data_IF_514503908123
#
_entry.id   IF_514503908123
#
_cell.length_a   1.000
_cell.length_b   1.000
_cell.length_c   1.000
_cell.angle_alpha   90.00
_cell.angle_beta   90.00
_cell.angle_gamma   90.00
#
_symmetry.space_group_name_H-M   'P 1'
#
loop_
_entity.id
_entity.type
_entity.pdbx_description
1 polymer ?
#
# COMPACT_ATOMS: atom_id res chain seq x y z
N UNK A 1 21.49 -10.79 5.68
CA UNK A 1 20.45 -11.31 6.71
C UNK A 1 18.86 -12.05 6.14
N UNK A 2 18.48 -12.74 6.78
CA UNK A 2 17.43 -13.50 6.63
C UNK A 2 16.20 -12.50 7.07
N UNK A 3 14.63 -12.77 5.91
CA UNK A 3 13.83 -11.32 6.24
C UNK A 3 12.82 -11.30 7.74
N UNK A 4 12.77 -12.71 8.11
CA UNK A 4 12.61 -12.58 9.81
C UNK A 4 13.05 -11.86 10.94
N UNK A 5 14.39 -11.83 10.57
CA UNK A 5 15.41 -11.34 11.27
C UNK A 5 15.69 -9.65 11.07
N UNK A 6 15.27 -9.50 9.33
CA UNK A 6 15.49 -8.04 9.14
C UNK A 6 14.46 -6.95 9.72
N UNK A 7 13.00 -7.67 9.74
CA UNK A 7 11.94 -7.18 10.42
C UNK A 7 11.70 -6.39 11.85
N UNK A 8 12.61 -7.69 12.59
CA UNK A 8 13.03 -7.48 14.15
C UNK A 8 14.22 -6.44 14.19
N UNK A 9 15.06 -6.23 13.34
CA UNK A 9 16.37 -5.43 13.98
C UNK A 9 16.21 -4.22 12.47
N UNK A 10 15.39 -3.70 12.00
CA UNK A 10 15.68 -2.88 11.10
C UNK A 10 15.09 -1.21 11.84
N UNK A 11 16.01 -0.50 11.63
CA UNK A 11 16.62 0.87 12.12
C UNK A 11 15.75 0.39 13.62
N UNK A 12 16.44 -0.63 14.30
CA UNK A 12 16.42 -0.62 15.51
C UNK A 12 18.05 -1.10 16.34
N UNK A 13 18.51 0.27 16.50
CA UNK A 13 19.36 0.48 16.67
C UNK A 13 19.72 0.64 18.31
N UNK A 14 20.33 -0.08 19.46
CA UNK A 14 20.08 0.64 21.13
C UNK A 14 20.49 1.91 20.87
N UNK A 15 19.66 2.44 22.06
CA UNK A 15 19.83 3.88 22.46
C UNK A 15 21.21 3.91 22.64
N UNK A 16 22.30 4.87 22.48
CA UNK A 16 23.16 5.06 22.71
C UNK A 16 23.83 5.73 24.08
N UNK A 17 22.49 6.06 24.76
CA UNK A 17 23.06 7.50 25.88
C UNK A 17 22.09 5.80 27.33
N UNK A 18 21.60 5.02 26.99
CA UNK A 18 21.11 4.32 28.02
C UNK A 18 20.65 2.61 27.23
N UNK A 19 21.29 2.43 26.47
CA UNK A 19 20.85 0.92 25.63
C UNK A 19 20.08 0.49 25.71
N UNK A 20 18.67 1.57 25.86
CA UNK A 20 17.34 1.04 25.28
C UNK A 20 17.47 0.06 24.04
N UNK A 21 16.63 -0.79 24.17
CA UNK A 21 16.70 -1.90 23.04
C UNK A 21 15.98 -1.46 22.15
N UNK A 22 14.53 -0.52 22.48
CA UNK A 22 13.27 -0.03 21.67
C UNK A 22 14.06 1.43 21.71
N UNK A 23 14.10 2.01 20.33
CA UNK A 23 14.29 3.03 20.12
C UNK A 23 12.62 4.16 21.11
N UNK A 24 13.88 5.40 21.57
CA UNK A 24 13.04 6.00 22.85
C UNK A 24 12.13 6.74 21.88
N UNK A 25 11.03 7.33 22.63
CA UNK A 25 9.63 8.13 21.33
C UNK A 25 10.49 9.71 22.19
N UNK A 26 10.81 10.72 21.06
CA UNK A 26 11.27 11.49 21.29
C UNK A 26 10.32 13.04 21.04
N UNK A 27 9.27 12.59 21.74
CA UNK A 27 8.01 13.50 21.57
C UNK A 27 8.64 15.31 21.90
N UNK A 28 9.32 15.52 20.88
CA UNK A 28 9.60 17.28 20.77
C UNK A 28 9.28 18.15 19.65
N UNK A 29 9.70 19.38 19.40
CA UNK A 29 9.52 19.92 18.31
C UNK A 29 11.01 20.48 18.28
N UNK A 30 11.79 21.15 18.71
CA UNK A 30 13.17 21.85 18.53
C UNK A 30 14.36 21.58 20.20
N UNK A 31 15.27 21.51 19.29
CA UNK A 31 16.39 21.21 19.67
C UNK A 31 17.78 22.28 20.04
N UNK A 32 18.19 22.03 21.30
CA UNK A 32 19.39 23.38 21.16
C UNK A 32 20.34 22.88 20.34
N UNK A 33 20.81 24.20 19.95
CA UNK A 33 22.49 24.08 19.64
C UNK A 33 23.11 25.22 20.39
N UNK A 34 24.30 24.49 20.06
CA UNK A 34 25.75 24.92 20.49
C UNK A 34 25.61 26.28 20.22
N UNK A 35 25.67 27.11 18.54
CA UNK A 35 25.75 27.97 18.27
C UNK A 35 24.83 27.90 16.73
N UNK A 36 24.54 29.55 16.01
CA UNK A 36 23.60 29.06 15.29
C UNK A 36 24.27 28.13 13.54
N UNK A 37 23.13 27.17 13.67
CA UNK A 37 23.84 26.04 12.76
C UNK A 37 24.69 24.95 13.16
N UNK A 38 25.05 25.23 14.36
CA UNK A 38 26.18 24.18 15.07
C UNK A 38 25.25 23.47 16.23
N UNK A 39 24.49 22.34 15.43
CA UNK A 39 24.20 21.48 16.61
C UNK A 39 24.30 19.90 16.29
N UNK A 40 23.26 18.81 17.35
CA UNK A 40 23.52 17.64 16.87
C UNK A 40 23.00 16.62 16.01
N UNK A 41 23.31 17.08 14.61
CA UNK A 41 22.27 16.46 13.67
C UNK A 41 20.79 16.63 13.83
N UNK A 42 19.81 17.52 14.69
CA UNK A 42 18.54 17.61 14.88
C UNK A 42 18.57 19.25 14.94
N UNK A 43 17.68 19.88 14.18
CA UNK A 43 17.45 21.21 14.16
C UNK A 43 15.64 21.64 15.28
N UNK A 44 14.88 20.55 14.49
CA UNK A 44 13.75 20.52 14.34
C UNK A 44 12.77 19.45 13.90
N UNK A 45 11.64 19.40 14.30
CA UNK A 45 10.83 17.59 14.59
C UNK A 45 10.21 18.11 13.03
N UNK A 46 9.93 19.10 12.72
CA UNK A 46 9.57 18.64 10.82
C UNK A 46 10.19 18.30 10.03
N UNK A 47 11.62 18.73 10.17
CA UNK A 47 12.70 18.84 9.27
C UNK A 47 13.01 17.11 9.64
N UNK A 48 13.74 17.02 11.16
CA UNK A 48 13.95 15.53 11.03
C UNK A 48 13.82 15.34 12.99
N UNK A 49 13.48 13.82 13.39
CA UNK A 49 13.12 13.59 14.56
C UNK A 49 13.90 12.31 14.68
N UNK A 50 14.36 11.88 15.91
CA UNK A 50 14.98 10.40 16.23
C UNK A 50 14.08 9.55 15.75
N UNK A 51 13.35 8.98 16.44
CA UNK A 51 12.10 8.53 16.39
C UNK A 51 11.85 7.93 14.87
N UNK A 52 11.49 9.33 14.04
CA UNK A 52 10.90 9.14 13.13
C UNK A 52 12.18 8.34 11.85
N UNK A 53 13.45 9.04 12.05
CA UNK A 53 14.93 8.50 11.37
C UNK A 53 15.08 7.33 11.84
N UNK A 54 14.77 6.66 12.89
CA UNK A 54 14.51 4.97 13.19
C UNK A 54 13.74 4.30 12.04
N UNK A 55 12.60 4.84 12.29
CA UNK A 55 11.32 4.29 11.61
C UNK A 55 11.37 4.20 9.57
N UNK A 56 12.39 5.56 8.98
CA UNK A 56 12.85 5.71 8.11
C UNK A 56 13.79 5.11 7.01
N UNK A 57 14.57 4.49 8.44
CA UNK A 57 15.90 3.61 8.23
C UNK A 57 15.03 2.01 8.37
N UNK A 58 14.28 1.67 8.90
CA UNK A 58 13.62 0.24 8.55
C UNK A 58 12.94 0.16 7.57
N UNK A 59 12.28 1.48 7.13
CA UNK A 59 11.24 1.03 5.50
C UNK A 59 12.34 1.24 4.72
N UNK A 60 13.35 1.95 4.78
CA UNK A 60 14.27 1.55 3.65
C UNK A 60 14.94 0.12 3.67
N UNK A 61 15.29 -0.86 4.84
CA UNK A 61 15.88 -2.10 4.88
C UNK A 61 14.52 -2.81 4.66
N UNK A 62 13.66 -2.62 5.03
CA UNK A 62 12.37 -3.67 4.65
C UNK A 62 12.40 -3.85 3.40
N UNK A 63 12.32 -3.22 2.38
CA UNK A 63 11.76 -2.59 1.26
C UNK A 63 13.11 -2.96 0.45
N UNK A 64 14.68 -3.52 0.62
CA UNK A 64 15.79 -3.49 -0.04
C UNK A 64 16.44 -2.28 -0.05
N UNK A 65 15.82 -0.84 0.11
CA UNK A 65 16.13 0.35 -0.45
C UNK A 65 17.70 1.04 0.43
N UNK A 66 17.54 2.09 -0.18
CA UNK A 66 18.97 2.78 0.53
C UNK A 66 18.12 3.96 1.17
N UNK A 67 17.25 3.86 1.06
CA UNK A 67 16.73 5.67 1.68
C UNK A 67 15.22 5.42 1.43
N UNK A 68 14.35 5.91 3.04
CA UNK A 68 12.76 5.73 3.31
C UNK A 68 12.22 7.17 4.08
N UNK A 69 11.49 7.52 3.37
CA UNK A 69 10.75 9.21 4.23
C UNK A 69 9.56 8.04 4.78
N UNK A 70 9.17 8.83 5.81
CA UNK A 70 7.96 8.55 6.72
C UNK A 70 7.23 9.70 6.61
N UNK A 71 6.13 10.02 6.25
CA UNK A 71 4.78 11.07 5.60
C UNK A 71 3.59 10.58 6.56
N UNK A 72 2.85 11.69 6.53
CA UNK A 72 1.75 12.02 8.11
C UNK A 72 -0.12 10.80 7.02
N UNK A 73 0.42 10.30 5.87
CA UNK A 73 -0.37 9.52 5.58
C UNK A 73 -0.06 8.79 4.40
N UNK A 74 -1.13 7.96 3.95
CA UNK A 74 -0.07 7.07 2.22
C UNK A 74 -0.71 8.28 1.18
N UNK A 75 -1.48 8.74 1.19
CA UNK A 75 -2.08 10.26 0.03
C UNK A 75 -1.22 10.98 0.42
N UNK A 76 -0.37 11.55 1.55
CA UNK A 76 0.39 12.96 1.73
C UNK A 76 1.35 12.10 1.08
N UNK A 77 2.15 10.34 0.96
CA UNK A 77 3.41 10.00 0.32
C UNK A 77 3.14 10.57 -1.06
N UNK A 78 1.68 9.68 -1.58
CA UNK A 78 1.46 9.83 -3.10
C UNK A 78 1.75 11.33 -3.03
N UNK A 79 1.02 12.16 -2.76
CA UNK A 79 1.06 13.99 -3.02
C UNK A 79 2.35 14.06 -2.96
N UNK A 80 3.34 13.98 -2.39
CA UNK A 80 4.84 14.01 -2.42
C UNK A 80 5.37 13.92 -3.74
N UNK A 81 5.17 12.18 -4.30
CA UNK A 81 5.17 12.13 -5.67
C UNK A 81 5.02 12.81 -6.87
N UNK A 82 3.65 12.94 -6.61
CA UNK A 82 3.23 13.65 -7.89
C UNK A 82 3.57 15.28 -7.42
N UNK A 83 4.50 16.04 -6.57
CA UNK A 83 4.92 17.08 -6.40
C UNK A 83 6.16 16.89 -6.91
N UNK A 84 7.18 16.17 -7.32
CA UNK A 84 8.30 15.98 -8.44
C UNK A 84 7.84 16.52 -9.99
N UNK A 85 6.68 16.21 -10.62
CA UNK A 85 6.19 16.98 -11.75
C UNK A 85 5.92 18.66 -11.69
N UNK A 86 6.09 18.92 -13.22
CA UNK A 86 5.51 19.89 -13.40
C UNK A 86 4.08 20.38 -14.45
N UNK A 87 3.57 21.41 -14.19
CA UNK A 87 2.15 21.44 -15.16
C UNK A 87 2.82 21.20 -16.77
N UNK A 88 1.79 20.28 -17.31
CA UNK A 88 2.04 20.05 -18.78
C UNK A 88 2.86 18.73 -19.02
N UNK A 89 3.83 18.10 -17.52
CA UNK A 89 3.62 16.47 -17.31
C UNK A 89 2.03 15.56 -17.59
N UNK A 90 2.73 14.51 -17.82
CA UNK A 90 2.07 12.93 -18.33
C UNK A 90 2.14 11.68 -17.43
N UNK A 91 1.48 11.34 -16.17
CA UNK A 91 1.34 10.44 -15.82
C UNK A 91 0.37 9.64 -16.22
N UNK A 92 1.08 8.16 -16.67
CA UNK A 92 0.55 6.81 -17.25
C UNK A 92 0.26 6.09 -15.82
N UNK A 93 -1.19 5.59 -15.59
CA UNK A 93 -1.53 4.52 -13.86
C UNK A 93 -2.46 3.77 -14.45
N UNK A 94 -2.75 3.12 -13.74
CA UNK A 94 -3.95 1.88 -13.17
C UNK A 94 -5.28 2.67 -13.54
N UNK A 95 -6.29 1.78 -14.31
CA UNK A 95 -7.09 2.17 -14.27
C UNK A 95 -8.35 1.27 -13.26
N UNK A 96 -7.78 0.41 -12.30
CA UNK A 96 -8.02 -0.31 -11.17
C UNK A 96 -6.96 -0.06 -9.97
N UNK A 97 -7.53 0.93 -8.99
CA UNK A 97 -6.46 1.66 -8.30
C UNK A 97 -6.94 2.48 -6.73
N UNK A 98 -6.68 2.55 -5.61
CA UNK A 98 -6.91 3.05 -4.95
C UNK A 98 -8.00 4.58 -4.91
N UNK A 99 -9.14 4.81 -4.85
CA UNK A 99 -10.27 5.68 -4.85
C UNK A 99 -9.68 6.78 -4.40
N UNK A 100 -8.39 7.04 -3.33
CA UNK A 100 -8.32 7.96 -2.68
C UNK A 100 -7.42 8.82 -3.62
N UNK A 101 -6.26 7.59 -3.98
CA UNK A 101 -5.14 7.89 -5.32
C UNK A 101 -5.86 9.17 -6.48
N UNK A 102 -7.20 8.38 -6.82
CA UNK A 102 -7.88 8.55 -7.73
C UNK A 102 -8.65 9.76 -7.50
N UNK A 103 -9.06 10.11 -6.82
CA UNK A 103 -9.46 11.55 -6.08
C UNK A 103 -8.65 12.55 -5.97
N UNK A 104 -7.73 12.07 -5.72
CA UNK A 104 -5.78 13.81 -5.47
C UNK A 104 -5.67 13.47 -6.97
N UNK A 105 -5.57 12.66 -7.79
CA UNK A 105 -5.17 13.05 -9.27
C UNK A 105 -6.02 13.65 -9.57
N UNK A 106 -7.32 13.87 -9.90
CA UNK A 106 -8.03 14.03 -10.77
C UNK A 106 -9.11 15.55 -10.37
N UNK A 107 -9.01 15.50 -9.09
CA UNK A 107 -9.69 16.31 -8.09
C UNK A 107 -8.27 17.27 -7.74
N UNK A 108 -7.56 17.48 -7.37
CA UNK A 108 -6.41 18.45 -6.85
C UNK A 108 -5.59 18.49 -8.04
N UNK A 109 -4.38 17.20 -8.45
CA UNK A 109 -3.66 17.75 -9.35
C UNK A 109 -3.81 18.11 -10.72
N UNK A 110 -4.96 17.76 -11.25
CA UNK A 110 -5.16 17.96 -12.75
C UNK A 110 -5.46 19.68 -12.68
N UNK A 111 -5.73 20.55 -11.72
CA UNK A 111 -6.08 21.71 -11.50
C UNK A 111 -4.67 22.34 -11.38
N UNK A 112 -3.62 21.26 -11.53
CA UNK A 112 -2.37 22.19 -11.86
C UNK A 112 -1.47 22.12 -12.86
N UNK A 113 -2.33 21.60 -14.19
CA UNK A 113 -1.68 21.12 -14.98
C UNK A 113 -1.12 19.66 -15.24
N UNK A 114 -1.04 18.95 -14.58
CA UNK A 114 -0.37 17.41 -14.53
C UNK A 114 -1.90 16.52 -15.20
N UNK A 115 -1.67 15.83 -15.79
CA UNK A 115 -2.60 14.75 -16.89
C UNK A 115 -2.08 13.07 -16.43
N UNK A 116 -2.93 12.87 -16.08
CA UNK A 116 -3.48 11.45 -15.76
C UNK A 116 -3.72 10.63 -16.99
N UNK A 117 -3.54 9.64 -17.31
CA UNK A 117 -3.66 8.84 -18.18
C UNK A 117 -4.47 7.32 -17.98
N UNK A 118 -5.30 6.73 -17.92
CA UNK A 118 -5.39 5.65 -17.16
C UNK A 118 -5.50 4.32 -18.40
N UNK A 119 -4.84 3.45 -17.69
CA UNK A 119 -4.70 2.40 -18.81
C UNK A 119 -5.19 0.96 -17.58
N UNK A 120 -5.40 -0.32 -18.24
CA UNK A 120 -5.20 -1.26 -17.84
C UNK A 120 -3.65 -1.79 -18.00
N UNK A 121 -3.39 -1.62 -16.74
CA UNK A 121 -1.57 -1.73 -16.48
C UNK A 121 -1.02 -3.46 -16.85
N UNK A 122 -2.10 -4.11 -16.37
CA UNK A 122 -2.08 -5.72 -16.62
C UNK A 122 -1.75 -6.05 -18.17
N UNK A 123 -2.04 -5.43 -19.32
CA UNK A 123 -1.60 -5.11 -20.58
C UNK A 123 0.02 -4.22 -20.66
N UNK A 124 1.05 -4.73 -20.30
CA UNK A 124 2.18 -4.40 -20.77
C UNK A 124 2.28 -2.99 -21.99
N UNK A 125 1.24 -3.64 -23.09
CA UNK A 125 1.23 -2.72 -24.73
C UNK A 125 0.09 -1.56 -24.21
N UNK A 126 -0.81 -1.58 -23.55
CA UNK A 126 -1.16 -0.37 -22.98
C UNK A 126 -0.82 0.79 -22.12
N UNK A 127 0.06 0.09 -21.79
CA UNK A 127 1.05 0.94 -20.50
C UNK A 127 1.97 1.59 -22.03
N UNK A 128 2.86 1.22 -22.73
CA UNK A 128 4.01 1.05 -23.47
C UNK A 128 3.35 2.53 -24.70
N UNK A 129 1.57 1.80 -25.37
CA UNK A 129 1.03 3.11 -26.06
C UNK A 129 0.60 4.22 -25.38
N UNK A 130 0.83 4.05 -23.95
CA UNK A 130 0.16 5.74 -23.68
C UNK A 130 1.43 6.46 -23.21
N UNK A 131 2.48 6.34 -23.34
CA UNK A 131 3.45 6.32 -23.04
C UNK A 131 3.99 7.70 -24.33
N UNK A 132 4.10 9.12 -23.98
CA UNK A 132 4.37 10.03 -24.79
C UNK A 132 6.05 11.15 -24.25
N UNK A 133 6.31 11.97 -24.93
CA UNK A 133 7.36 12.79 -24.57
C UNK A 133 7.36 13.13 -23.48
N UNK A 134 6.22 13.52 -22.94
CA UNK A 134 5.50 14.24 -21.78
C UNK A 134 5.44 13.49 -20.49
N UNK A 135 5.65 11.79 -20.74
CA UNK A 135 5.38 11.44 -19.66
C UNK A 135 6.59 11.37 -18.94
N UNK A 136 6.44 11.49 -17.46
CA UNK A 136 7.25 11.48 -16.11
C UNK A 136 7.59 10.79 -15.29
N UNK A 137 6.00 10.03 -15.50
CA UNK A 137 5.77 8.71 -14.47
C UNK A 137 4.48 7.88 -14.58
N UNK A 138 4.99 6.90 -14.09
CA UNK A 138 3.91 5.18 -14.42
C UNK A 138 4.42 4.95 -12.73
N UNK A 139 2.63 5.14 -12.85
CA UNK A 139 2.10 4.91 -11.16
C UNK A 139 1.36 3.50 -11.31
N UNK A 140 1.99 2.81 -10.89
CA UNK A 140 1.62 1.00 -10.30
C UNK A 140 1.03 0.56 -8.92
N UNK A 141 -0.07 0.12 -8.92
CA UNK A 141 -0.94 -0.36 -7.45
C UNK A 141 -0.97 -1.95 -7.97
N UNK A 142 -0.37 -2.79 -6.99
CA UNK A 142 -0.47 -4.04 -7.79
C UNK A 142 0.47 -5.11 -6.19
N UNK A 143 -0.99 -5.93 -6.17
CA UNK A 143 -1.68 -6.25 -6.49
C UNK A 143 -3.19 -5.06 -6.25
N UNK A 144 -3.91 -4.92 -7.37
CA UNK A 144 -4.72 -3.76 -7.05
C UNK A 144 -5.67 -4.23 -6.25
N UNK A 145 -6.90 -2.62 -5.80
CA UNK A 145 -7.84 -2.70 -5.02
C UNK A 145 -8.73 -2.17 -5.94
N UNK A 146 -10.16 -2.58 -6.16
CA UNK A 146 -10.22 -3.93 -5.03
C UNK A 146 -10.32 -5.63 -5.66
N UNK A 147 -10.16 -5.41 -7.27
CA UNK A 147 -9.96 -6.65 -8.41
C UNK A 147 -8.86 -7.30 -8.07
N UNK A 148 -7.36 -7.36 -7.35
CA UNK A 148 -6.35 -7.70 -7.30
C UNK A 148 -5.45 -7.95 -8.26
N UNK A 149 -5.98 -7.26 -9.42
CA UNK A 149 -5.07 -7.47 -10.75
C UNK A 149 -3.65 -7.30 -9.97
N UNK A 150 -2.70 -8.04 -10.86
CA UNK A 150 -1.42 -7.93 -11.23
C UNK A 150 -0.48 -7.60 -12.67
N UNK A 151 0.33 -6.61 -12.03
CA UNK A 151 1.08 -5.93 -13.28
C UNK A 151 2.89 -6.45 -13.01
N UNK A 152 3.27 -7.16 -13.98
CA UNK A 152 4.88 -7.08 -14.26
C UNK A 152 5.43 -5.97 -13.76
N UNK A 153 6.03 -5.52 -12.51
CA UNK A 153 6.94 -4.44 -12.59
C UNK A 153 7.98 -4.54 -13.12
N UNK A 154 8.53 -5.48 -13.16
CA UNK A 154 10.29 -6.36 -13.93
C UNK A 154 10.19 -5.43 -15.59
N UNK A 155 8.54 -5.88 -16.15
CA UNK A 155 8.31 -5.69 -17.80
C UNK A 155 7.91 -4.23 -18.00
N UNK A 156 7.49 -3.27 -16.88
CA UNK A 156 6.93 -1.85 -16.81
C UNK A 156 8.47 -0.80 -16.78
N UNK A 157 9.42 -1.85 -15.76
CA UNK A 157 10.53 -0.88 -15.66
C UNK A 157 11.33 -0.76 -16.69
N UNK A 158 11.18 -2.16 -17.50
CA UNK A 158 12.00 -2.53 -18.61
C UNK A 158 11.67 -1.23 -20.19
N UNK A 159 10.31 -0.97 -19.89
CA UNK A 159 9.81 0.13 -20.83
C UNK A 159 10.15 1.56 -20.30
N UNK A 160 10.50 1.99 -18.84
CA UNK A 160 10.06 3.59 -18.81
C UNK A 160 11.77 4.02 -18.06
N UNK A 161 12.68 2.91 -17.83
CA UNK A 161 14.23 3.26 -17.67
C UNK A 161 14.74 3.63 -18.61
N UNK A 162 14.77 2.70 -20.09
CA UNK A 162 15.04 3.53 -21.29
C UNK A 162 15.03 4.81 -21.63
N UNK A 163 13.34 5.57 -21.11
CA UNK A 163 12.70 6.75 -21.40
C UNK A 163 13.16 7.65 -20.42
N UNK A 164 13.96 7.62 -19.13
CA UNK A 164 13.45 7.93 -18.07
C UNK A 164 12.71 8.73 -17.29
N UNK A 165 11.63 7.70 -17.47
CA UNK A 165 10.33 7.71 -16.89
C UNK A 165 10.60 6.99 -15.11
N UNK A 166 9.89 7.69 -14.99
CA UNK A 166 10.09 7.11 -12.80
C UNK A 166 8.85 6.56 -12.84
N UNK A 167 9.21 5.07 -12.24
CA UNK A 167 8.51 4.23 -11.97
C UNK A 167 8.24 4.23 -10.75
N UNK A 168 6.81 4.10 -9.83
CA UNK A 168 6.25 4.49 -9.12
C UNK A 168 5.37 3.31 -8.45
N UNK A 169 5.77 2.59 -7.73
CA UNK A 169 4.66 1.29 -7.40
C UNK A 169 4.21 1.29 -5.80
N UNK A 170 3.29 1.76 -5.59
CA UNK A 170 2.33 1.44 -4.54
C UNK A 170 2.19 -0.53 -3.98
N UNK A 171 2.78 -0.39 -3.29
CA UNK A 171 3.13 -2.12 -3.00
C UNK A 171 2.50 -2.11 -1.71
N UNK A 172 1.07 -1.10 -1.06
CA UNK A 172 0.19 -1.92 0.32
C UNK A 172 -0.11 -2.92 0.48
N UNK A 173 -1.07 -3.73 -0.65
CA UNK A 173 -1.37 -5.36 -0.43
C UNK A 173 -0.76 -6.19 -0.11
N UNK A 174 0.67 -5.78 -0.89
CA UNK A 174 1.90 -6.68 -0.96
C UNK A 174 2.60 -6.51 0.71
N UNK A 175 2.58 -5.74 0.91
CA UNK A 175 3.43 -5.35 1.89
C UNK A 175 5.29 -5.69 1.49
N UNK A 176 6.52 -5.39 1.82
CA UNK A 176 7.86 -6.09 1.74
C UNK A 176 7.91 -7.42 1.62
N UNK A 177 6.96 -8.01 2.59
CA UNK A 177 6.77 -9.30 3.20
C UNK A 177 6.80 -10.62 2.19
N UNK A 178 5.87 -9.95 0.69
CA UNK A 178 5.70 -10.40 -0.11
C UNK A 178 5.94 -10.17 -1.29
N UNK A 179 6.52 -8.88 -1.73
CA UNK A 179 6.92 -8.14 -2.67
C UNK A 179 8.08 -6.75 -2.53
N UNK A 180 9.19 -6.97 -3.01
CA UNK A 180 9.96 -5.61 -3.09
C UNK A 180 10.13 -5.31 -4.49
N UNK A 181 9.43 -4.09 -4.62
CA UNK A 181 9.20 -3.55 -5.89
C UNK A 181 10.96 -2.48 -6.63
N UNK A 182 11.08 -2.85 -5.56
CA UNK A 182 13.23 -1.93 -5.64
C UNK A 182 14.14 -2.80 -6.27
N UNK A 183 13.56 -4.12 -6.24
CA UNK A 183 14.59 -5.36 -6.86
C UNK A 183 13.80 -5.70 -8.28
N UNK A 184 12.58 -5.24 -8.50
CA UNK A 184 12.20 -5.43 -9.55
C UNK A 184 11.96 -4.28 -10.42
N UNK A 185 13.22 -3.40 -10.48
CA UNK A 185 13.18 -1.83 -11.06
C UNK A 185 12.46 -1.10 -10.64
N UNK A 186 11.72 -0.68 -9.72
CA UNK A 186 10.77 0.64 -9.53
C UNK A 186 11.81 1.73 -8.72
N UNK A 187 11.54 2.73 -9.09
CA UNK A 187 12.87 4.04 -8.80
C UNK A 187 12.10 3.77 -7.46
N UNK A 188 10.86 4.53 -7.26
CA UNK A 188 10.08 4.68 -5.75
C UNK A 188 9.02 3.67 -5.33
N UNK A 189 9.19 3.19 -4.36
CA UNK A 189 7.85 2.48 -3.64
C UNK A 189 7.37 2.93 -2.50
N UNK A 190 5.51 3.15 -2.50
CA UNK A 190 4.85 3.87 -1.75
C UNK A 190 4.13 2.46 -0.82
N UNK A 191 4.15 2.83 0.29
CA UNK A 191 3.14 2.30 0.80
C UNK A 191 2.44 3.33 1.74
N UNK A 192 0.58 2.58 2.00
CA UNK A 192 -0.37 3.32 2.95
C UNK A 192 0.42 2.17 4.25
N UNK A 193 1.36 3.07 4.99
CA UNK A 193 1.61 2.44 6.11
C UNK A 193 0.96 1.83 7.44
N UNK A 194 0.08 2.94 7.38
CA UNK A 194 -1.88 2.37 7.88
C UNK A 194 -2.20 1.14 8.07
N UNK A 195 -1.87 0.32 6.72
CA UNK A 195 -2.32 -1.17 6.54
C UNK A 195 -1.63 -1.95 7.28
N UNK A 196 -0.73 -3.40 6.05
CA UNK A 196 -0.18 -4.31 7.11
C UNK A 196 1.70 -3.78 7.59
N UNK A 197 1.96 -2.49 7.75
CA UNK A 197 2.99 -2.39 8.10
C UNK A 197 2.45 -2.14 9.68
N UNK A 198 1.61 -1.38 10.12
CA UNK A 198 1.68 -0.71 11.14
C UNK A 198 0.56 -2.40 11.85
N UNK A 199 -0.40 -2.46 11.17
CA UNK A 199 -1.24 -3.67 11.01
C UNK A 199 -2.02 -3.64 12.21
N UNK A 200 -2.22 -2.87 13.20
CA UNK A 200 -3.33 -2.60 14.32
C UNK A 200 -4.56 -1.78 14.56
N UNK A 201 -4.54 -1.06 13.21
CA UNK A 201 -5.51 -0.04 13.22
C UNK A 201 -5.86 0.83 14.39
N UNK A 202 -4.36 1.41 14.61
CA UNK A 202 -4.34 2.56 16.03
C UNK A 202 -3.37 3.60 14.58
N UNK A 203 -2.94 3.72 13.32
CA UNK A 203 -1.79 4.06 13.08
C UNK A 203 -2.53 4.90 11.92
N UNK A 204 -2.38 6.38 11.31
CA UNK A 204 -2.29 6.26 9.68
C UNK A 204 -0.88 6.85 9.69
N UNK A 205 -0.41 6.30 8.98
CA UNK A 205 0.83 6.94 8.10
C UNK A 205 1.11 6.47 6.87
N UNK A 206 2.15 7.31 6.14
CA UNK A 206 2.73 6.52 4.52
C UNK A 206 3.97 6.63 4.71
N UNK A 207 4.73 6.02 3.86
CA UNK A 207 5.97 5.80 3.20
C UNK A 207 6.37 5.83 1.76
N UNK A 208 7.50 6.04 1.52
CA UNK A 208 8.26 6.33 0.54
C UNK A 208 9.99 5.73 0.58
N UNK A 209 10.05 4.77 -0.36
CA UNK A 209 11.21 4.30 -0.20
C UNK A 209 11.90 4.11 -1.58
N UNK A 210 13.39 4.43 -2.14
CA UNK A 210 14.24 4.12 -2.93
C UNK A 210 15.47 4.73 -3.03
N UNK A 211 16.43 4.08 -4.22
CA UNK A 211 17.83 3.81 -3.64
C UNK A 211 18.70 5.56 -4.50
N UNK A 212 17.96 6.00 -5.36
CA UNK A 212 18.73 7.24 -5.82
C UNK A 212 18.46 8.67 -4.33
N UNK A 213 19.80 8.85 -4.51
CA UNK A 213 19.84 10.33 -3.56
C UNK A 213 19.22 11.94 -4.30
N UNK A 214 19.39 11.29 -5.59
CA UNK A 214 18.79 12.85 -5.97
C UNK A 214 17.19 12.89 -5.72
N UNK A 215 16.54 11.87 -5.86
CA UNK A 215 15.79 11.49 -5.72
C UNK A 215 15.00 11.93 -4.11
N UNK A 216 15.30 11.07 -3.53
CA UNK A 216 15.78 10.96 -1.77
C UNK A 216 15.46 13.03 -1.51
N UNK A 217 16.65 13.60 -1.73
CA UNK A 217 16.94 14.69 -1.16
C UNK A 217 16.07 15.41 -1.91
N UNK A 218 14.93 15.14 -3.14
CA UNK A 218 14.21 16.06 -4.25
C UNK A 218 12.24 15.80 -2.86
N UNK A 219 12.23 14.51 -2.57
CA UNK A 219 11.56 14.31 -1.74
C UNK A 219 11.26 14.49 -0.31
N UNK A 220 12.87 14.57 0.20
CA UNK A 220 12.76 15.07 1.57
C UNK A 220 12.25 16.36 1.31
N UNK A 221 12.49 17.43 0.66
CA UNK A 221 11.99 18.64 0.64
C UNK A 221 10.91 18.97 0.61
N UNK A 222 10.37 18.31 -0.05
CA UNK A 222 8.73 17.88 -0.25
C UNK A 222 8.38 18.11 0.92
N UNK A 223 8.71 17.04 1.51
CA UNK A 223 8.05 16.73 2.87
C UNK A 223 8.30 17.50 3.97
N UNK A 224 9.86 17.85 4.22
CA UNK A 224 9.48 19.46 5.26
C UNK A 224 9.00 20.39 4.93
N UNK A 225 8.95 20.58 3.96
CA UNK A 225 8.49 22.20 3.16
C UNK A 225 7.20 22.04 3.60
N UNK A 226 6.13 21.07 2.69
CA UNK A 226 5.14 21.13 2.69
C UNK A 226 4.34 20.28 4.21
N UNK A 227 4.78 19.76 5.29
CA UNK A 227 5.53 19.70 5.89
C UNK A 227 3.76 18.33 6.62
N UNK A 228 3.84 17.24 5.95
CA UNK A 228 3.39 16.49 5.96
C UNK A 228 3.59 15.18 6.33
N UNK A 229 4.67 15.08 7.84
CA UNK A 229 5.31 14.66 8.83
C UNK A 229 4.49 13.67 9.64
N UNK A 230 5.05 12.53 9.46
CA UNK A 230 4.02 11.84 11.50
C UNK A 230 4.68 12.27 12.33
N UNK A 231 3.86 12.36 13.32
CA UNK A 231 4.36 12.48 14.85
C UNK A 231 5.31 11.14 15.89
N UNK A 232 5.95 11.91 16.48
CA UNK A 232 6.98 10.61 17.28
C UNK A 232 6.81 9.37 17.60
N UNK A 233 5.16 9.40 18.17
CA UNK A 233 4.40 8.29 18.75
C UNK A 233 3.72 7.24 17.59
N UNK A 234 3.16 7.81 16.73
CA UNK A 234 3.41 6.96 15.39
C UNK A 234 3.98 6.70 14.73
N UNK A 235 5.32 7.19 14.92
CA UNK A 235 6.58 6.85 14.57
C UNK A 235 7.03 5.50 15.12
N UNK A 236 6.79 5.46 16.66
CA UNK A 236 7.40 4.47 17.76
C UNK A 236 6.08 3.01 16.86
N UNK A 237 4.67 3.27 17.31
CA UNK A 237 3.86 2.54 16.58
C UNK A 237 4.09 2.04 15.36
N UNK A 238 4.23 2.31 14.65
CA UNK A 238 4.88 1.59 13.25
C UNK A 238 6.24 0.84 13.58
N UNK A 239 7.06 1.35 13.94
CA UNK A 239 8.73 0.66 14.56
C UNK A 239 7.91 -0.85 15.26
N UNK A 240 6.94 -0.48 16.30
CA UNK A 240 6.79 -1.77 17.06
C UNK A 240 6.08 -2.61 16.18
N UNK A 241 5.27 -2.51 15.17
CA UNK A 241 4.21 -3.12 14.24
C UNK A 241 4.74 -4.17 13.37
N UNK A 242 5.66 -3.13 12.68
CA UNK A 242 7.71 -3.64 11.67
C UNK A 242 7.59 -4.77 12.34
N UNK A 243 7.97 -5.43 13.30
CA UNK A 243 8.82 -6.62 14.11
C UNK A 243 8.08 -7.67 13.85
N UNK A 244 6.52 -7.57 14.15
CA UNK A 244 5.70 -8.35 14.12
C UNK A 244 5.42 -9.02 12.55
N UNK A 245 5.36 -7.92 11.50
CA UNK A 245 5.33 -8.12 10.24
C UNK A 245 5.20 -9.84 9.69
N UNK A 246 6.29 -10.18 9.69
CA UNK A 246 6.38 -11.69 8.72
C UNK A 246 5.75 -12.73 9.56
N UNK A 247 5.24 -12.62 11.07
CA UNK A 247 4.21 -13.54 11.81
C UNK A 247 2.98 -13.40 11.75
N UNK A 248 2.72 -11.74 11.14
CA UNK A 248 1.51 -11.86 11.18
C UNK A 248 0.63 -12.09 9.32
N UNK A 249 1.75 -11.19 8.13
CA UNK A 249 1.63 -11.78 7.19
C UNK A 249 1.57 -13.41 7.12
N UNK A 250 2.05 -14.22 7.35
CA UNK A 250 2.15 -15.28 7.35
C UNK A 250 0.98 -16.00 7.82
N UNK A 251 -0.15 -15.72 8.50
CA UNK A 251 -1.31 -16.06 9.23
C UNK A 251 -1.85 -15.41 8.12
N UNK A 252 -2.28 -14.16 7.94
CA UNK A 252 -2.93 -13.44 6.57
C UNK A 252 -2.76 -14.53 5.32
N UNK A 253 -1.35 -14.70 4.70
CA UNK A 253 -1.86 -15.25 3.48
C UNK A 253 -2.32 -16.96 4.01
N UNK A 254 -1.91 -17.68 4.98
CA UNK A 254 -2.65 -18.95 5.09
C UNK A 254 -4.44 -18.76 5.55
N UNK A 255 -4.45 -17.50 5.99
CA UNK A 255 -6.57 -17.74 6.56
C UNK A 255 -6.85 -17.22 5.05
N UNK A 256 -6.59 -15.75 3.92
CA UNK A 256 -6.87 -15.52 3.14
C UNK A 256 -6.86 -16.75 2.00
N UNK A 257 -5.76 -17.81 1.78
CA UNK A 257 -5.95 -19.04 0.77
C UNK A 257 -6.73 -19.79 1.36
N UNK A 258 -7.10 -20.11 2.97
CA UNK A 258 -8.18 -21.02 3.06
C UNK A 258 -9.72 -20.43 2.75
N UNK A 259 -9.77 -19.24 2.99
CA UNK A 259 -10.99 -18.53 2.94
C UNK A 259 -11.38 -18.64 1.48
N UNK A 260 -10.47 -18.57 0.47
CA UNK A 260 -10.11 -17.95 -0.87
C UNK A 260 -11.25 -19.12 -1.76
N UNK A 261 -10.53 -20.47 -0.90
CA UNK A 261 -10.71 -21.84 -1.72
C UNK A 261 -11.73 -22.51 -1.04
N UNK A 262 -12.71 -22.06 -0.18
CA UNK A 262 -13.55 -22.17 0.91
C UNK A 262 -14.52 -21.29 0.18
N UNK A 263 -14.40 -20.16 -0.43
CA UNK A 263 -15.87 -19.35 -0.97
C UNK A 263 -15.46 -19.59 -2.23
N UNK A 264 -14.79 -19.54 -3.27
CA UNK A 264 -14.51 -20.24 -4.31
C UNK A 264 -15.56 -21.88 -4.47
N UNK A 265 -15.76 -22.54 -3.51
CA UNK A 265 -16.54 -24.08 -3.72
C UNK A 265 -18.04 -23.40 -3.04
N UNK A 266 -18.29 -22.12 -2.49
CA UNK A 266 -19.57 -22.00 -1.95
C UNK A 266 -20.55 -21.87 -2.98
N UNK A 267 -22.15 -22.50 -3.33
CA UNK A 267 -23.16 -22.47 -4.06
C UNK A 267 -23.42 -20.88 -4.84
N UNK A 268 -23.38 -20.37 -3.28
CA UNK A 268 -24.09 -19.08 -3.83
C UNK A 268 -22.98 -17.74 -4.16
N UNK A 269 -21.90 -18.25 -4.47
CA UNK A 269 -20.61 -17.38 -5.05
C UNK A 269 -20.39 -17.23 -6.18
N UNK A 270 -20.28 -16.21 -7.16
CA UNK A 270 -20.42 -16.61 -8.60
C UNK A 270 -18.82 -16.49 -8.76
N UNK A 271 -18.31 -14.95 -8.42
CA UNK A 271 -16.65 -15.13 -8.28
C UNK A 271 -15.74 -14.69 -7.43
N UNK A 272 -14.66 -15.67 -7.22
CA UNK A 272 -13.73 -14.62 -6.31
C UNK A 272 -12.40 -14.24 -6.99
N UNK A 273 -12.25 -13.29 -6.38
CA UNK A 273 -10.72 -12.41 -6.72
C UNK A 273 -9.53 -12.35 -6.09
N UNK A 274 -8.86 -13.30 -6.28
CA UNK A 274 -7.92 -13.62 -5.25
C UNK A 274 -6.39 -14.14 -6.60
N UNK A 275 -4.91 -13.75 -5.99
CA UNK A 275 -4.25 -14.02 -7.35
C UNK A 275 -3.56 -15.50 -7.19
N UNK A 276 -3.97 -16.38 -6.35
CA UNK A 276 -3.91 -17.15 -5.54
C UNK A 276 -3.83 -18.71 -6.49
N UNK A 277 -5.23 -18.17 -7.34
CA UNK A 277 -5.68 -19.19 -8.17
C UNK A 277 -4.88 -19.12 -9.31
N UNK A 278 -4.73 -20.94 -9.46
CA UNK A 278 -4.06 -21.06 -10.95
C UNK A 278 -4.98 -20.12 -12.45
N UNK A 279 -5.99 -20.34 -12.59
CA UNK A 279 -6.59 -19.85 -13.53
C UNK A 279 -7.11 -17.78 -13.15
N UNK A 280 -6.69 -17.33 -12.22
CA UNK A 280 -6.08 -16.01 -12.02
C UNK A 280 -5.11 -15.34 -13.04
N UNK A 281 -5.80 -14.73 -14.43
CA UNK A 281 -4.66 -13.85 -15.46
C UNK A 281 -3.45 -13.30 -15.17
N UNK A 282 -3.66 -13.03 -13.43
CA UNK A 282 -1.82 -12.44 -12.98
C UNK A 282 -1.03 -14.05 -12.32
N UNK A 283 -1.53 -14.96 -12.12
CA UNK A 283 -1.15 -16.13 -11.72
C UNK A 283 0.67 -16.21 -11.28
N UNK A 284 0.61 -16.72 -12.80
CA UNK A 284 2.30 -16.68 -13.51
C UNK A 284 2.99 -15.46 -12.99
N UNK A 285 2.59 -14.27 -13.29
CA UNK A 285 3.34 -12.70 -12.70
C UNK A 285 3.35 -12.82 -11.23
N UNK A 286 2.26 -12.74 -10.74
CA UNK A 286 2.25 -12.91 -8.99
C UNK A 286 3.15 -14.23 -8.20
N UNK A 287 3.38 -15.48 -9.02
CA UNK A 287 4.35 -16.37 -8.88
C UNK A 287 5.29 -16.38 -8.64
N UNK A 288 5.76 -15.79 -9.93
CA UNK A 288 7.64 -14.81 -10.16
C UNK A 288 7.76 -14.08 -9.01
N UNK A 289 7.32 -12.74 -8.93
CA UNK A 289 7.79 -11.67 -8.39
C UNK A 289 6.98 -11.96 -6.76
N UNK A 290 6.13 -12.08 -5.96
CA UNK A 290 5.48 -12.55 -4.91
C UNK A 290 5.84 -13.64 -3.92
N UNK A 291 5.85 -13.53 -3.09
CA UNK A 291 6.62 -15.18 -1.88
C UNK A 291 5.18 -15.45 -2.24
N UNK A 292 4.20 -15.23 -1.79
CA UNK A 292 2.58 -15.74 -1.05
C UNK A 292 1.38 -14.69 -2.09
N UNK A 293 0.45 -14.79 -2.11
CA UNK A 293 -0.60 -14.10 -2.52
C UNK A 293 -1.26 -13.25 -1.44
N UNK A 294 -1.38 -13.15 -0.30
CA UNK A 294 -1.87 -12.44 0.87
C UNK A 294 -3.17 -12.44 1.20
N UNK A 295 -3.62 -11.72 2.16
CA UNK A 295 -4.97 -12.12 2.77
C UNK A 295 -6.46 -10.81 2.40
N UNK A 296 -6.20 -10.06 1.28
CA UNK A 296 -7.01 -9.78 0.75
C UNK A 296 -7.75 -10.22 -0.30
N UNK A 297 -9.10 -10.51 -0.41
CA UNK A 297 -9.79 -10.94 -1.92
C UNK A 297 -11.02 -10.28 -1.71
N UNK A 298 -11.63 -10.35 -3.32
CA UNK A 298 -12.82 -10.11 -2.74
C UNK A 298 -13.87 -10.70 -3.85
N UNK A 299 -15.17 -10.55 -3.44
CA UNK A 299 -16.08 -11.90 -4.14
C UNK A 299 -17.48 -11.12 -4.65
N UNK A 300 -17.80 -11.76 -5.41
CA UNK A 300 -19.13 -11.08 -6.15
C UNK A 300 -20.03 -12.91 -5.84
N UNK A 301 -21.67 -12.39 -5.83
CA UNK A 301 -22.70 -13.20 -5.37
C UNK A 301 -23.05 -14.01 -6.67
N UNK A 302 -23.09 -15.16 -6.50
CA UNK A 302 -23.76 -15.87 -8.37
C UNK A 302 -24.85 -15.04 -9.04
N UNK A 303 -25.80 -14.62 -8.14
CA UNK A 303 -26.89 -13.87 -8.56
C UNK A 303 -26.89 -11.96 -8.44
N UNK A 304 -25.61 -11.53 -8.63
CA UNK A 304 -24.87 -10.30 -8.98
C UNK A 304 -26.33 -9.40 -8.09
N UNK A 305 -26.81 -9.63 -6.90
CA UNK A 305 -27.65 -8.95 -5.72
C UNK A 305 -27.37 -7.81 -5.27
N UNK A 306 -27.24 -6.45 -5.31
CA UNK A 306 -26.87 -5.22 -4.75
C UNK A 306 -27.75 -5.67 -3.17
N UNK A 307 -28.78 -5.99 -2.80
CA UNK A 307 -29.53 -6.21 -1.67
C UNK A 307 -28.73 -7.36 -0.94
N UNK A 308 -28.69 -8.36 -1.70
CA UNK A 308 -28.21 -9.57 -1.17
C UNK A 308 -26.34 -9.23 -0.33
N UNK A 309 -25.87 -8.30 -1.28
CA UNK A 309 -24.09 -8.46 -0.85
C UNK A 309 -24.38 -7.13 0.54
N UNK A 310 -25.46 -6.02 0.65
CA UNK A 310 -25.94 -5.42 1.77
C UNK A 310 -25.98 -6.23 2.93
N UNK A 311 -26.75 -7.28 2.95
CA UNK A 311 -27.08 -8.30 3.61
C UNK A 311 -26.19 -9.04 4.56
N UNK A 312 -25.64 -9.52 3.64
CA UNK A 312 -24.16 -10.15 4.07
C UNK A 312 -23.02 -9.01 5.13
N UNK A 313 -22.90 -8.10 3.92
CA UNK A 313 -22.13 -7.11 4.67
C UNK A 313 -22.11 -6.84 6.15
N UNK A 314 -23.70 -6.41 6.19
CA UNK A 314 -24.22 -6.55 7.22
C UNK A 314 -25.07 -7.26 8.81
N UNK A 315 -24.69 -8.33 8.53
CA UNK A 315 -24.90 -10.16 8.78
C UNK A 315 -23.50 -10.69 9.27
N UNK A 316 -22.61 -10.50 9.39
CA UNK A 316 -21.44 -10.89 9.83
C UNK A 316 -21.21 -10.38 10.95
N UNK A 317 -20.45 -11.15 11.98
CA UNK A 317 -19.75 -10.59 13.56
C UNK A 317 -18.62 -10.57 13.73
N UNK A 318 -17.54 -11.47 13.15
CA UNK A 318 -16.30 -11.29 13.34
C UNK A 318 -15.59 -10.21 12.14
N UNK A 319 -16.25 -10.84 11.21
CA UNK A 319 -15.67 -9.48 10.10
C UNK A 319 -16.55 -8.55 10.34
N UNK A 320 -15.51 -7.32 10.82
CA UNK A 320 -16.44 -6.21 11.19
C UNK A 320 -16.54 -5.20 9.72
N UNK A 321 -17.85 -4.66 9.19
CA UNK A 321 -17.75 -3.63 8.42
C UNK A 321 -17.46 -2.35 8.98
N UNK A 322 -16.11 -2.06 7.80
CA UNK A 322 -15.35 -0.71 8.37
C UNK A 322 -14.42 -0.31 6.86
N UNK A 323 -13.70 0.60 6.56
CA UNK A 323 -12.84 1.25 5.52
C UNK A 323 -11.59 0.30 6.54
N UNK A 324 -10.52 0.49 5.78
CA UNK A 324 -9.71 0.27 5.65
C UNK A 324 -9.24 -1.50 5.89
N UNK A 325 -7.78 -1.92 5.77
CA UNK A 325 -7.41 -3.34 5.60
C UNK A 325 -6.21 -3.85 6.34
N UNK A 326 -5.57 -4.71 6.27
CA UNK A 326 -4.42 -5.16 7.02
C UNK A 326 -4.05 -5.30 8.34
N UNK A 327 -5.04 -4.72 9.13
CA UNK A 327 -4.94 -5.32 10.58
C UNK A 327 -4.92 -6.64 11.27
N UNK A 328 -5.01 -6.85 12.54
CA UNK A 328 -4.83 -7.99 12.72
C UNK A 328 -6.42 -8.54 12.48
N UNK A 329 -7.67 -7.51 13.05
CA UNK A 329 -8.78 -8.05 12.67
C UNK A 329 -9.16 -7.85 11.84
N UNK A 330 -10.02 -9.08 11.10
CA UNK A 330 -11.07 -9.37 9.51
C UNK A 330 -11.93 -8.14 9.50
N UNK A 331 -12.07 -7.38 8.18
CA UNK A 331 -12.22 -6.60 7.75
C UNK A 331 -13.75 -7.09 6.33
N UNK A 332 -14.49 -6.55 6.52
CA UNK A 332 -15.70 -6.56 5.15
C UNK A 332 -16.35 -5.18 4.98
N UNK A 333 -16.15 -4.81 3.69
CA UNK A 333 -16.60 -3.55 3.34
C UNK A 333 -17.54 -3.65 1.72
N UNK A 334 -17.65 -2.72 1.31
CA UNK A 334 -18.87 -2.44 0.10
C UNK A 334 -17.63 -1.56 -0.84
N UNK A 335 -16.85 -2.17 -1.38
CA UNK A 335 -16.11 -1.15 -2.38
C UNK A 335 -16.93 0.01 -3.22
N UNK A 336 -17.79 -0.31 -3.84
CA UNK A 336 -18.59 0.94 -4.69
C UNK A 336 -18.92 1.40 -4.02
N UNK A 337 -19.53 1.40 -2.47
CA UNK A 337 -20.23 3.13 -1.96
C UNK A 337 -19.02 3.49 -0.82
N UNK A 338 -18.00 2.74 -0.75
CA UNK A 338 -17.27 3.32 0.77
C UNK A 338 -15.84 3.85 -0.17
N UNK A 339 -15.02 2.81 -0.48
CA UNK A 339 -13.18 3.02 -0.77
C UNK A 339 -13.60 3.23 -2.12
N UNK A 340 -14.12 3.22 -2.96
CA UNK A 340 -14.07 3.51 -4.75
C UNK A 340 -15.62 4.59 -4.93
N UNK A 341 -16.15 5.60 -3.92
CA UNK A 341 -17.20 6.02 -3.80
C UNK A 341 -17.37 7.58 -4.76
N UNK A 342 -15.86 7.77 -4.58
CA UNK A 342 -15.50 8.87 -5.80
C UNK A 342 -15.50 8.89 -7.20
N UNK A 343 -15.47 7.58 -7.84
CA UNK A 343 -15.18 6.94 -9.43
C UNK A 343 -16.84 6.60 -9.68
N UNK A 344 -16.74 7.27 -10.97
CA UNK A 344 -17.75 7.51 -11.14
C UNK A 344 -18.68 5.56 -12.08
N UNK A 345 -19.81 5.75 -11.48
CA UNK A 345 -20.07 4.28 -11.80
C UNK A 345 -20.22 3.51 -13.47
N UNK A 346 -19.80 4.17 -14.11
CA UNK A 346 -19.67 3.90 -15.54
C UNK A 346 -18.30 3.26 -15.58
N UNK A 347 -17.33 4.36 -15.11
CA UNK A 347 -15.91 3.57 -14.92
C UNK A 347 -15.65 2.49 -14.13
N UNK A 348 -16.35 2.80 -12.67
CA UNK A 348 -16.30 1.24 -11.89
C UNK A 348 -16.64 0.05 -12.73
N UNK A 349 -18.04 -0.15 -13.69
CA UNK A 349 -18.61 -0.86 -13.82
C UNK A 349 -17.31 -1.57 -15.47
N UNK A 350 -16.91 -0.64 -15.84
CA UNK A 350 -16.10 -0.70 -17.23
C UNK A 350 -15.12 -1.41 -16.33
N UNK A 351 -14.36 -1.36 -15.86
CA UNK A 351 -13.29 -1.80 -14.93
C UNK A 351 -13.59 -2.88 -14.04
N UNK A 352 -14.69 -3.54 -13.97
CA UNK A 352 -15.19 -5.11 -13.25
C UNK A 352 -15.48 -4.64 -12.26
N UNK A 353 -15.78 -3.47 -11.57
CA UNK A 353 -16.30 -3.61 -10.00
C UNK A 353 -17.77 -2.98 -10.02
N UNK A 354 -18.20 -4.09 -10.15
CA UNK A 354 -19.64 -4.64 -9.91
C UNK A 354 -20.41 -3.71 -8.71
N UNK A 355 -21.31 -3.43 -8.57
CA UNK A 355 -22.40 -2.94 -7.14
C UNK A 355 -22.39 -3.99 -6.16
N UNK A 356 -21.84 -5.17 -6.37
CA UNK A 356 -22.57 -5.86 -5.82
C UNK A 356 -21.21 -6.86 -5.26
N UNK A 357 -19.83 -5.84 -5.47
CA UNK A 357 -18.57 -6.69 -5.15
C UNK A 357 -18.41 -6.85 -3.43
N UNK A 358 -18.18 -7.45 -2.73
CA UNK A 358 -17.64 -7.53 -1.57
C UNK A 358 -15.97 -7.75 -1.40
N UNK A 359 -15.68 -7.26 -0.43
CA UNK A 359 -14.00 -7.19 -0.29
C UNK A 359 -13.74 -7.67 1.11
N UNK A 360 -12.66 -8.54 1.47
CA UNK A 360 -12.66 -9.09 2.33
C UNK A 360 -10.86 -8.58 2.53
N UNK A 361 -10.74 -8.03 3.88
CA UNK A 361 -9.28 -7.82 4.55
C UNK A 361 -9.20 -9.17 5.41
N UNK A 362 -8.39 -10.31 5.26
CA UNK A 362 -8.52 -11.32 5.91
C UNK A 362 -7.63 -11.24 7.04
N UNK A 363 -8.09 -11.34 8.49
CA UNK A 363 -7.21 -10.42 9.87
C UNK A 363 -6.35 -11.82 10.50
N UNK A 364 -5.84 -12.44 11.14
CA UNK A 364 -5.38 -13.51 12.20
C UNK A 364 -5.53 -14.32 12.64
N UNK A 365 -7.05 -13.98 13.01
CA UNK A 365 -8.40 -15.02 13.80
C UNK A 365 -7.62 -16.57 13.32
N UNK A 366 -8.32 -17.39 14.27
CA UNK A 366 -8.96 -18.26 13.70
C UNK A 366 -9.78 -18.90 12.38
N UNK A 367 -9.25 -19.81 11.42
CA UNK A 367 -9.51 -19.40 10.00
C UNK A 367 -10.71 -20.30 9.99
N UNK A 368 -11.04 -20.80 10.57
CA UNK A 368 -12.56 -22.01 10.71
C UNK A 368 -13.82 -20.87 11.60
N UNK A 369 -13.17 -20.35 12.31
CA UNK A 369 -14.10 -19.38 13.05
C UNK A 369 -15.14 -18.42 11.58
N UNK A 370 -13.91 -18.10 10.95
CA UNK A 370 -13.96 -16.69 9.90
C UNK A 370 -14.74 -17.22 9.00
N UNK A 371 -14.96 -18.48 8.41
CA UNK A 371 -15.67 -19.44 7.97
C UNK A 371 -17.04 -19.25 8.33
N UNK A 372 -17.16 -19.61 9.31
CA UNK A 372 -18.49 -19.92 10.07
C UNK A 372 -19.01 -19.18 10.40
N UNK A 373 -18.30 -17.38 10.44
CA UNK A 373 -19.52 -16.12 10.43
C UNK A 373 -19.58 -16.33 8.85
N UNK A 374 -18.89 -16.28 7.66
CA UNK A 374 -19.35 -16.04 6.54
C UNK A 374 -20.20 -16.83 5.85
N UNK A 375 -20.47 -18.18 6.23
CA UNK A 375 -21.26 -19.47 5.95
C UNK A 375 -22.60 -19.23 6.43
N UNK A 376 -22.69 -18.30 8.05
CA UNK A 376 -23.72 -17.61 8.47
C UNK A 376 -24.34 -16.89 7.92
N UNK A 377 -23.63 -15.55 7.16
CA UNK A 377 -24.22 -13.78 6.59
C UNK A 377 -24.04 -14.63 5.54
N UNK A 378 -23.65 -15.69 4.46
CA UNK A 378 -23.86 -16.00 3.16
C UNK A 378 -25.60 -16.74 2.74
N UNK A 379 -25.75 -17.58 3.80
CA UNK A 379 -26.41 -18.68 4.02
C UNK A 379 -26.50 -19.87 3.09
#
# INVERSE_FOLDING_TARGET
>A
MKEATKYIHAGAEPDPSTGAIMTPIYQTSTYVQEAPGKNKGYEYARSQNPTRTALEKAFAEIENAKYGLAFSSGVAATDAVIKLLAPGDEVVCGNDMYGGTYRLFTKVFEKFGIKFIYVDTTNISSISKAITGKTKLVWLETPTNPLMNITDIAAVAAITKPENILLAVDNTFASPYLQNPIDLGADIVMHSVTKYLGGHSDVIQGSLMMNSLELRDKLYFIQKSCGAVPGPMDCFLVLRGIKTLHVRMKAHCENGAKIAHWLRKHPKIGKVFWPGFEDHPGYTIAKKQMRDFGGMLSFVLKNDSVEEAMRVLSSTKLFSLAESLGGVESLINHPASMTHASIPKEERIKNGLTDSLIRLSVGIEDADDLIDDLATAIG
#
